data_IF_834080957556
#
_entry.id   IF_834080957556
#
_cell.length_a   1.000
_cell.length_b   1.000
_cell.length_c   1.000
_cell.angle_alpha   90.00
_cell.angle_beta   90.00
_cell.angle_gamma   90.00
#
_symmetry.space_group_name_H-M   'P 1'
#
loop_
_entity.id
_entity.type
_entity.pdbx_description
1 polymer ?
#
# COMPACT_ATOMS: atom_id res chain seq x y z
N UNK A 1 -2.38 -2.32 -21.55
CA UNK A 1 -2.68 -3.27 -20.27
C UNK A 1 -1.96 -4.42 -19.74
N UNK A 2 -1.08 -4.83 -20.20
CA UNK A 2 -0.19 -5.57 -19.51
C UNK A 2 0.82 -4.74 -18.16
N UNK A 3 1.09 -3.33 -18.25
CA UNK A 3 1.69 -3.03 -17.23
C UNK A 3 0.62 -2.33 -15.84
N UNK A 4 -0.81 -2.66 -16.37
CA UNK A 4 -1.98 -2.27 -15.40
C UNK A 4 -1.69 -3.81 -14.54
N UNK A 5 -2.00 -4.78 -15.39
CA UNK A 5 -2.04 -6.29 -14.46
C UNK A 5 -0.76 -6.99 -14.17
N UNK A 6 0.48 -6.13 -14.21
CA UNK A 6 1.50 -6.10 -13.83
C UNK A 6 1.52 -5.37 -12.46
N UNK A 7 1.19 -4.51 -12.35
CA UNK A 7 0.66 -3.64 -10.84
C UNK A 7 0.24 -4.09 -10.35
N UNK A 8 -0.56 -4.76 -10.45
CA UNK A 8 -1.99 -5.24 -9.55
C UNK A 8 -1.22 -6.86 -8.82
N UNK A 9 -0.32 -7.52 -9.44
CA UNK A 9 0.10 -8.40 -8.91
C UNK A 9 1.33 -8.03 -8.52
N UNK A 10 1.83 -6.91 -8.96
CA UNK A 10 2.83 -6.47 -7.45
C UNK A 10 2.45 -5.81 -6.04
N UNK A 11 1.71 -5.37 -5.89
CA UNK A 11 0.51 -4.40 -5.13
C UNK A 11 -0.09 -6.01 -4.31
N UNK A 12 -1.03 -6.57 -4.86
CA UNK A 12 -1.08 -8.01 -4.18
C UNK A 12 -0.26 -8.46 -3.72
N UNK A 13 0.69 -9.04 -3.81
CA UNK A 13 2.17 -9.88 -3.83
C UNK A 13 2.56 -9.37 -2.38
N UNK A 14 3.05 -8.09 -2.77
CA UNK A 14 3.30 -7.20 -1.89
C UNK A 14 2.56 -7.00 -0.32
N UNK A 15 1.58 -6.67 -0.80
CA UNK A 15 0.50 -6.76 1.22
C UNK A 15 0.15 -7.72 1.19
N UNK A 16 0.22 -8.82 0.77
CA UNK A 16 -0.33 -9.98 1.02
C UNK A 16 0.98 -10.88 1.51
N UNK A 17 2.37 -10.50 1.45
CA UNK A 17 3.49 -10.78 1.97
C UNK A 17 4.14 -10.15 3.08
N UNK A 18 3.33 -8.49 3.57
CA UNK A 18 3.33 -8.13 4.61
C UNK A 18 2.16 -8.48 5.34
N UNK A 19 0.99 -8.54 5.07
CA UNK A 19 -0.20 -9.30 6.17
C UNK A 19 0.78 -10.45 6.56
N UNK A 20 1.45 -11.38 5.59
CA UNK A 20 1.85 -12.73 6.40
C UNK A 20 2.47 -12.71 7.92
N UNK A 21 3.31 -11.24 8.11
CA UNK A 21 3.84 -11.32 9.24
C UNK A 21 3.32 -11.40 10.61
N UNK A 22 3.66 -12.31 11.25
CA UNK A 22 2.69 -12.03 12.61
C UNK A 22 2.85 -10.85 13.60
N UNK A 23 1.95 -10.60 14.15
CA UNK A 23 2.31 -9.30 15.18
C UNK A 23 2.82 -10.14 16.40
N UNK A 24 3.35 -9.33 16.88
CA UNK A 24 4.09 -10.03 18.33
C UNK A 24 2.90 -9.78 19.63
N UNK A 25 2.31 -8.97 19.40
CA UNK A 25 1.59 -8.34 20.77
C UNK A 25 -0.10 -8.58 20.36
N UNK A 26 -0.78 -9.02 21.13
CA UNK A 26 -2.20 -8.80 21.18
C UNK A 26 -3.03 -10.15 20.10
N UNK A 27 -3.96 -9.71 19.60
CA UNK A 27 -5.11 -10.78 19.49
C UNK A 27 -5.20 -9.73 18.28
N UNK A 28 -4.74 -9.47 16.84
CA UNK A 28 -4.73 -9.11 15.81
C UNK A 28 -4.55 -9.18 14.97
N UNK A 29 -5.54 -9.55 14.07
CA UNK A 29 -5.19 -10.12 12.73
C UNK A 29 -5.02 -9.34 10.98
N UNK A 30 -4.22 -9.45 10.23
CA UNK A 30 -3.95 -8.58 9.37
C UNK A 30 -4.86 -9.34 8.38
N UNK A 31 -5.56 -8.40 7.57
CA UNK A 31 -6.80 -8.76 6.48
C UNK A 31 -5.79 -8.01 5.24
N UNK A 32 -6.17 -8.79 4.32
CA UNK A 32 -6.01 -8.05 2.75
C UNK A 32 -7.49 -8.26 2.93
N UNK A 33 -7.74 -6.51 2.06
CA UNK A 33 -8.82 -6.20 1.31
C UNK A 33 -8.36 -5.83 0.21
N UNK A 34 -8.84 -6.15 -1.24
CA UNK A 34 -8.45 -6.43 -2.22
C UNK A 34 -9.87 -5.83 -3.34
N UNK A 35 -10.21 -4.85 -3.75
CA UNK A 35 -10.86 -4.53 -4.57
C UNK A 35 -10.92 -4.34 -5.98
N UNK A 36 -9.99 -5.15 -7.00
CA UNK A 36 -9.79 -5.87 -8.28
C UNK A 36 -10.85 -4.79 -9.33
N UNK A 37 -11.43 -4.46 -9.13
CA UNK A 37 -12.68 -3.64 -9.86
C UNK A 37 -12.66 -2.45 -9.97
N UNK A 38 -12.04 -1.42 -8.79
CA UNK A 38 -11.57 -0.38 -8.79
C UNK A 38 -10.06 0.13 -8.00
N UNK A 39 -9.55 -1.09 -7.97
CA UNK A 39 -8.24 -0.71 -7.90
C UNK A 39 -7.73 -0.36 -6.56
N UNK A 40 -8.70 -0.96 -5.50
CA UNK A 40 -8.16 -0.64 -4.46
C UNK A 40 -7.52 -1.78 -3.75
N UNK A 41 -6.17 -1.56 -2.89
CA UNK A 41 -5.77 -2.79 -2.17
C UNK A 41 -5.40 -1.87 -0.68
N UNK A 42 -5.57 -3.24 0.26
CA UNK A 42 -5.58 -2.51 1.73
C UNK A 42 -4.40 -3.73 2.63
N UNK A 43 -4.32 -3.48 3.35
CA UNK A 43 -3.66 -4.32 5.09
C UNK A 43 -4.31 -3.55 5.88
N UNK A 44 -5.39 -4.63 6.57
CA UNK A 44 -6.22 -3.51 7.86
C UNK A 44 -5.88 -4.58 9.11
N UNK A 45 -5.17 -3.85 10.02
CA UNK A 45 -5.50 -4.70 11.51
C UNK A 45 -6.77 -5.32 11.93
N UNK A 46 -6.74 -6.17 12.42
CA UNK A 46 -8.24 -5.90 13.29
C UNK A 46 -8.14 -6.87 14.11
N UNK A 47 -8.72 -6.34 15.42
CA UNK A 47 -8.36 -7.31 16.71
C UNK A 47 -8.25 -6.50 18.21
N UNK A 48 -7.78 -6.58 19.27
CA UNK A 48 -7.50 -6.68 20.49
C UNK A 48 -5.87 -6.69 21.10
N UNK A 49 -5.70 -5.33 21.43
CA UNK A 49 -4.38 -5.71 22.17
C UNK A 49 -4.94 -5.16 23.84
N UNK A 50 -4.93 -6.14 24.60
CA UNK A 50 -5.84 -6.22 25.91
C UNK A 50 -6.99 -5.83 25.83
N UNK A 51 -7.16 -4.79 26.52
CA UNK A 51 -8.66 -3.87 26.53
C UNK A 51 -8.94 -2.72 25.06
N UNK A 52 -7.75 -2.67 24.67
CA UNK A 52 -7.91 -1.61 23.75
C UNK A 52 -7.75 -2.43 22.21
N UNK A 53 -9.28 -1.36 21.23
CA UNK A 53 -9.29 -2.04 20.40
C UNK A 53 -8.70 -1.62 18.95
N UNK A 54 -7.71 -2.75 18.26
CA UNK A 54 -7.19 -2.31 17.06
C UNK A 54 -7.86 -2.10 15.78
N UNK A 55 -8.33 -1.35 14.88
CA UNK A 55 -8.89 -1.58 14.16
C UNK A 55 -8.89 -0.41 12.89
N UNK A 56 -7.52 -0.41 12.18
CA UNK A 56 -7.35 0.71 10.91
C UNK A 56 -6.26 -0.20 10.03
N UNK A 57 -6.62 0.95 9.00
CA UNK A 57 -5.99 0.75 7.44
C UNK A 57 -4.46 1.29 7.92
N UNK A 58 -3.79 -0.23 7.29
CA UNK A 58 -2.11 0.06 8.22
C UNK A 58 -1.19 0.49 6.47
N UNK A 59 -1.53 -0.34 5.50
CA UNK A 59 -1.34 0.05 4.06
C UNK A 59 -2.24 -0.02 3.20
N UNK A 60 -2.34 1.37 2.00
CA UNK A 60 -3.68 1.52 1.39
C UNK A 60 -2.75 1.83 -0.20
N UNK A 61 -2.71 0.93 -1.04
CA UNK A 61 -2.39 1.20 -2.58
C UNK A 61 -3.87 1.45 -3.68
N UNK A 62 -3.97 2.33 -4.69
CA UNK A 62 -4.69 2.18 -5.80
C UNK A 62 -3.84 2.39 -6.88
N UNK A 63 -4.43 1.51 -7.60
CA UNK A 63 -4.17 2.16 -9.81
C UNK A 63 -4.73 3.15 -10.12
N UNK A 64 -4.60 4.27 -10.13
CA UNK A 64 -4.89 5.46 -11.07
C UNK A 64 -4.46 6.54 -11.85
N UNK A 65 -5.29 6.13 -13.35
CA UNK A 65 -4.46 6.55 -14.41
C UNK A 65 -3.34 5.92 -14.93
N UNK A 66 -3.24 4.31 -14.56
CA UNK A 66 -2.26 3.42 -14.95
C UNK A 66 -1.37 3.67 -13.81
N UNK A 67 -1.32 3.96 -12.53
CA UNK A 67 0.29 4.57 -11.69
C UNK A 67 -0.58 3.96 -10.61
N UNK A 68 0.39 3.71 -9.68
CA UNK A 68 0.36 3.11 -8.37
C UNK A 68 0.46 4.39 -7.40
N UNK A 69 -1.26 4.83 -6.40
CA UNK A 69 -0.88 5.86 -5.64
C UNK A 69 -0.58 4.57 -4.22
N UNK A 70 0.26 5.56 -3.35
CA UNK A 70 0.05 5.41 -1.98
C UNK A 70 -0.11 6.06 -1.06
N UNK A 71 -1.29 5.32 -0.87
CA UNK A 71 -2.33 6.62 -0.23
C UNK A 71 -2.20 6.30 1.31
N UNK A 72 -1.76 5.29 1.61
CA UNK A 72 -1.36 5.59 3.59
C UNK A 72 -0.25 4.15 4.18
N UNK A 73 0.66 4.85 4.53
CA UNK A 73 1.75 3.62 5.31
C UNK A 73 2.24 3.95 6.52
N UNK A 74 1.61 3.30 7.96
CA UNK A 74 1.69 3.32 8.92
C UNK A 74 3.19 2.46 9.32
N UNK A 75 3.99 2.12 8.65
CA UNK A 75 5.02 1.23 8.84
C UNK A 75 6.30 1.66 8.59
N UNK A 76 7.37 1.10 9.31
CA UNK A 76 8.87 1.89 8.48
C UNK A 76 9.02 1.58 7.64
N UNK A 77 8.53 0.85 6.76
CA UNK A 77 8.58 0.18 5.04
C UNK A 77 8.63 0.94 4.12
N UNK A 78 9.51 1.29 3.19
CA UNK A 78 9.67 2.20 2.32
C UNK A 78 9.36 1.59 1.04
N UNK A 79 7.60 1.87 1.11
CA UNK A 79 6.84 1.11 0.14
C UNK A 79 7.16 1.41 -0.93
N UNK A 80 7.72 2.67 -1.48
CA UNK A 80 7.82 3.53 -2.75
C UNK A 80 8.64 3.10 -3.56
N UNK A 81 10.11 2.51 -2.57
CA UNK A 81 11.33 2.15 -2.68
C UNK A 81 10.93 0.81 -3.50
N UNK A 82 10.05 -0.15 -2.58
CA UNK A 82 10.07 -1.62 -2.46
C UNK A 82 9.13 -1.59 -3.64
N UNK A 83 8.28 -1.18 -4.77
CA UNK A 83 7.84 -1.19 -5.88
C UNK A 83 8.93 -0.56 -6.36
N UNK A 84 9.94 0.29 -6.81
CA UNK A 84 10.73 0.57 -7.48
C UNK A 84 11.55 -1.15 -7.46
N UNK A 85 12.21 -1.78 -6.54
CA UNK A 85 13.08 -2.84 -6.18
C UNK A 85 12.08 -4.01 -7.34
N UNK A 86 10.71 -3.83 -7.06
CA UNK A 86 10.10 -4.92 -7.99
C UNK A 86 9.79 -4.29 -9.38
N UNK A 87 10.38 -3.55 -10.01
CA UNK A 87 10.47 -3.16 -11.24
C UNK A 87 9.42 -1.98 -11.30
N UNK A 88 9.01 -1.20 -10.47
CA UNK A 88 7.79 -0.47 -11.16
C UNK A 88 8.50 1.54 -10.78
N UNK A 89 8.69 1.64 -12.18
CA UNK A 89 9.16 3.09 -12.36
C UNK A 89 8.62 3.96 -11.98
N UNK A 90 9.94 4.89 -11.22
CA UNK A 90 9.35 5.92 -10.35
C UNK A 90 8.25 6.83 -10.80
N UNK A 91 8.15 6.68 -12.14
CA UNK A 91 7.60 8.11 -12.42
C UNK A 91 5.98 7.75 -12.71
N UNK A 92 5.99 6.03 -12.03
CA UNK A 92 4.68 5.43 -12.37
C UNK A 92 4.12 5.45 -10.78
N UNK A 93 4.64 5.89 -10.07
CA UNK A 93 4.31 6.02 -8.69
C UNK A 93 4.07 7.47 -7.92
N UNK A 94 2.85 7.32 -7.30
CA UNK A 94 2.39 8.56 -6.27
C UNK A 94 2.32 8.67 -5.15
N UNK A 95 3.18 9.57 -4.58
CA UNK A 95 2.99 9.39 -3.28
C UNK A 95 1.44 10.11 -2.47
N UNK A 96 0.14 9.35 -2.81
CA UNK A 96 -0.97 9.99 -2.17
C UNK A 96 -0.95 10.60 -1.35
N UNK A 97 -0.64 10.20 0.16
CA UNK A 97 -0.35 11.02 1.36
C UNK A 97 0.13 12.20 1.44
N UNK A 98 1.14 12.33 0.12
CA UNK A 98 1.49 13.52 0.19
C UNK A 98 0.62 14.75 -0.21
N UNK A 99 0.72 15.91 0.24
CA UNK A 99 -0.15 17.00 -0.21
C UNK A 99 0.18 17.47 -1.37
N UNK A 100 -0.53 17.69 -2.60
CA UNK A 100 -0.20 17.89 -3.78
C UNK A 100 0.75 18.68 -4.45
N UNK A 101 0.87 19.59 -4.24
CA UNK A 101 1.74 20.71 -4.26
C UNK A 101 3.13 20.48 -3.77
N UNK A 102 3.14 19.25 -2.93
CA UNK A 102 4.82 18.64 -2.29
C UNK A 102 5.15 17.65 -3.17
N UNK A 103 4.43 17.05 -4.18
CA UNK A 103 4.43 16.38 -4.94
C UNK A 103 5.80 16.32 -5.49
N UNK A 104 5.76 17.84 -6.07
CA UNK A 104 6.69 17.97 -7.43
C UNK A 104 8.24 17.66 -6.60
N UNK A 105 8.63 18.18 -5.30
CA UNK A 105 9.61 17.89 -4.40
C UNK A 105 10.12 16.70 -4.34
N UNK A 106 9.42 15.58 -4.56
CA UNK A 106 9.99 14.29 -4.72
C UNK A 106 10.36 13.27 -5.65
N UNK A 107 10.76 12.47 -5.58
CA UNK A 107 11.22 11.83 -6.37
C UNK A 107 10.55 10.68 -7.52
N UNK A 108 9.24 11.13 -7.40
CA UNK A 108 8.14 10.45 -7.67
C UNK A 108 7.55 10.81 -8.48
N UNK A 109 6.17 10.46 -8.87
CA UNK A 109 5.19 11.29 -9.82
C UNK A 109 4.29 12.28 -9.44
N UNK A 110 3.87 13.43 -9.89
CA UNK A 110 2.58 14.13 -9.16
C UNK A 110 1.46 13.65 -9.15
N UNK A 111 0.83 12.85 -10.57
CA UNK A 111 -0.35 12.44 -10.56
C UNK A 111 -0.07 11.10 -11.31
#
# INVERSE_FOLDING_TARGET
>A
MDNITSYRNIIQTLLTEYAAIPISNGEIECHTVFDIQQDHYQVMNVGWDGHRRVYGCVLHLDIKAGKIWIQQNMTEIRVAQELVDRGVPRTDIVLGFQAPEMRQYTDYAMA
#
